data_IF_899645533820
#
_entry.id   IF_899645533820
#
_cell.length_a   1.000
_cell.length_b   1.000
_cell.length_c   1.000
_cell.angle_alpha   90.00
_cell.angle_beta   90.00
_cell.angle_gamma   90.00
#
_symmetry.space_group_name_H-M   'P 1'
#
loop_
_entity.id
_entity.type
_entity.pdbx_description
1 polymer ?
#
# COMPACT_ATOMS: atom_id res chain seq x y z
N UNK A 1 -2.09 10.43 -13.74
CA UNK A 1 -3.30 10.95 -13.00
C UNK A 1 -3.65 9.69 -11.90
N UNK A 2 -3.33 9.97 -10.68
CA UNK A 2 -3.75 9.22 -9.65
C UNK A 2 -4.95 9.18 -9.30
N UNK A 3 -5.59 8.00 -8.50
CA UNK A 3 -7.15 8.10 -8.30
C UNK A 3 -7.94 9.11 -7.99
N UNK A 4 -7.06 10.67 -7.42
CA UNK A 4 -7.93 11.74 -6.77
C UNK A 4 -8.01 12.54 -8.19
N UNK A 5 -7.17 12.54 -8.90
CA UNK A 5 -7.08 13.46 -10.16
C UNK A 5 -7.60 12.84 -11.58
N UNK A 6 -7.54 11.96 -11.53
CA UNK A 6 -8.18 10.93 -12.69
C UNK A 6 -9.48 10.97 -12.84
N UNK A 7 -9.68 10.67 -13.91
CA UNK A 7 -11.36 11.10 -14.71
C UNK A 7 -11.92 9.96 -15.44
N UNK A 8 -13.41 9.73 -15.75
CA UNK A 8 -14.02 9.18 -16.76
C UNK A 8 -13.71 7.76 -16.43
N UNK A 9 -13.40 6.93 -17.39
CA UNK A 9 -13.09 5.26 -17.34
C UNK A 9 -12.02 4.67 -17.01
N UNK A 10 -10.50 5.55 -17.01
CA UNK A 10 -9.51 5.11 -16.10
C UNK A 10 -9.75 5.27 -14.55
N UNK A 11 -10.58 6.46 -14.34
CA UNK A 11 -10.85 6.66 -12.46
C UNK A 11 -12.09 5.42 -12.03
N UNK A 12 -12.50 4.94 -13.63
CA UNK A 12 -13.77 4.07 -12.93
C UNK A 12 -13.01 2.39 -12.73
N UNK A 13 -12.06 2.11 -13.36
CA UNK A 13 -11.08 1.10 -13.78
C UNK A 13 -10.64 0.98 -12.42
N UNK A 14 -9.49 1.75 -12.12
CA UNK A 14 -8.73 1.85 -11.15
C UNK A 14 -9.59 1.84 -9.61
N UNK A 15 -10.75 2.82 -9.35
CA UNK A 15 -11.55 2.57 -7.84
C UNK A 15 -12.03 1.10 -8.16
N UNK A 16 -12.31 0.51 -9.37
CA UNK A 16 -12.72 -1.06 -9.06
C UNK A 16 -11.75 -1.76 -8.56
N UNK A 17 -10.41 -1.78 -9.31
CA UNK A 17 -9.61 -2.89 -8.73
C UNK A 17 -9.28 -2.35 -6.93
N UNK A 18 -8.84 -1.37 -6.82
CA UNK A 18 -8.44 -0.48 -5.58
C UNK A 18 -9.49 -1.41 -4.73
N UNK A 19 -10.62 -0.67 -4.28
CA UNK A 19 -11.90 -1.11 -3.77
C UNK A 19 -11.80 -2.09 -2.53
N UNK A 20 -11.27 -3.37 -3.03
CA UNK A 20 -11.32 -4.53 -2.49
C UNK A 20 -10.20 -4.87 -1.34
N UNK A 21 -9.10 -4.30 -1.72
CA UNK A 21 -8.23 -3.89 -0.84
C UNK A 21 -8.18 -3.01 0.63
N UNK A 22 -9.57 -2.10 1.13
CA UNK A 22 -10.23 -1.87 1.95
C UNK A 22 -11.16 -2.41 2.50
N UNK A 23 -11.59 -3.43 2.00
CA UNK A 23 -12.32 -4.34 2.67
C UNK A 23 -12.26 -4.94 4.42
N UNK A 24 -13.24 -4.90 4.82
CA UNK A 24 -13.28 -5.20 6.96
C UNK A 24 -12.16 -6.15 6.83
N UNK A 25 -12.35 -7.53 6.33
CA UNK A 25 -11.42 -8.24 6.98
C UNK A 25 -9.61 -7.88 6.63
N UNK A 26 -9.42 -7.11 5.65
CA UNK A 26 -8.10 -6.54 5.95
C UNK A 26 -7.85 -5.47 6.69
N UNK A 27 -8.75 -4.60 6.82
CA UNK A 27 -8.45 -3.58 8.09
C UNK A 27 -8.47 -4.51 9.26
N UNK A 28 -9.35 -5.64 10.00
CA UNK A 28 -8.88 -5.99 10.84
C UNK A 28 -7.89 -6.09 11.31
N UNK A 29 -7.37 -6.94 10.45
CA UNK A 29 -5.62 -7.20 10.30
C UNK A 29 -4.27 -6.25 10.70
N UNK A 30 -4.96 -4.70 10.17
CA UNK A 30 -4.17 -3.46 11.21
C UNK A 30 -4.07 -3.05 12.29
N UNK A 31 -5.56 -4.01 12.78
CA UNK A 31 -5.40 -3.28 14.30
C UNK A 31 -4.36 -2.82 15.38
N UNK A 32 -3.71 -4.58 15.00
CA UNK A 32 -2.28 -3.93 16.04
C UNK A 32 -1.25 -3.77 15.82
N UNK A 33 -0.99 -3.38 14.10
CA UNK A 33 -0.32 -2.04 13.96
C UNK A 33 -0.96 -0.69 14.32
N UNK A 34 -2.16 -0.67 14.11
CA UNK A 34 -2.76 0.82 14.89
C UNK A 34 -2.13 1.27 16.23
N UNK A 35 -2.52 0.05 16.92
CA UNK A 35 -2.20 0.00 18.37
C UNK A 35 -0.69 0.24 18.46
N UNK A 36 0.43 -0.84 17.93
CA UNK A 36 1.25 -0.60 18.15
C UNK A 36 2.88 0.99 17.74
N UNK A 37 1.65 1.20 16.43
CA UNK A 37 2.54 2.99 16.26
C UNK A 37 1.77 4.07 17.19
N UNK A 38 0.72 4.19 17.41
CA UNK A 38 -0.32 4.68 18.94
C UNK A 38 0.44 4.39 19.78
N UNK A 39 0.95 3.62 20.35
CA UNK A 39 1.92 3.14 21.59
C UNK A 39 3.17 4.24 21.40
N UNK A 40 4.13 3.66 20.29
CA UNK A 40 5.29 4.53 19.53
C UNK A 40 5.28 5.95 19.95
N UNK A 41 3.74 6.44 19.20
CA UNK A 41 3.88 8.11 19.34
C UNK A 41 3.03 8.70 20.66
N UNK A 42 3.15 7.88 21.51
CA UNK A 42 3.28 8.16 23.04
C UNK A 42 4.44 8.69 23.65
N UNK A 43 5.06 7.30 23.66
CA UNK A 43 6.19 6.98 23.60
C UNK A 43 7.37 8.35 23.45
N UNK A 44 6.91 8.93 22.29
CA UNK A 44 7.79 10.14 21.73
C UNK A 44 7.12 11.24 22.65
N UNK A 45 6.04 11.20 22.42
CA UNK A 45 5.11 12.96 22.96
C UNK A 45 5.64 13.10 24.33
N UNK A 46 5.82 11.69 25.18
CA UNK A 46 6.00 11.71 26.45
C UNK A 46 7.61 12.24 27.01
N UNK A 47 8.46 12.03 26.12
CA UNK A 47 10.18 13.06 26.01
C UNK A 47 10.30 14.05 26.26
N UNK A 48 8.89 14.82 25.89
CA UNK A 48 8.48 16.52 25.48
C UNK A 48 8.78 16.87 27.46
N UNK A 49 8.33 16.01 28.30
CA UNK A 49 8.17 16.44 29.92
C UNK A 49 6.67 16.99 30.18
N UNK A 50 6.92 18.18 30.78
CA UNK A 50 6.10 19.20 30.87
C UNK A 50 6.09 20.43 30.01
N UNK A 51 6.94 20.50 28.87
CA UNK A 51 6.52 21.58 27.83
C UNK A 51 5.56 21.71 27.02
N UNK A 52 4.96 22.41 26.80
CA UNK A 52 3.97 22.79 26.13
C UNK A 52 4.54 22.36 24.17
N UNK A 53 4.10 21.48 23.38
CA UNK A 53 4.12 21.05 22.18
C UNK A 53 2.95 21.09 20.93
N UNK A 54 3.14 21.02 20.21
CA UNK A 54 2.46 20.88 18.73
C UNK A 54 2.47 19.55 18.66
N UNK A 55 1.14 19.08 18.88
CA UNK A 55 0.51 17.34 18.88
C UNK A 55 0.72 17.06 17.09
N UNK A 56 0.40 18.01 16.14
CA UNK A 56 0.32 17.66 15.31
C UNK A 56 1.91 17.05 14.19
N UNK A 57 2.47 17.80 14.39
CA UNK A 57 3.97 17.08 14.48
C UNK A 57 3.64 15.27 14.48
N UNK A 58 3.82 14.92 15.71
CA UNK A 58 3.20 13.44 16.15
C UNK A 58 2.32 12.71 15.54
N UNK A 59 1.40 13.66 15.27
CA UNK A 59 0.11 12.86 14.73
C UNK A 59 0.30 12.72 13.48
N UNK A 60 0.84 13.66 12.65
CA UNK A 60 1.19 13.43 11.29
C UNK A 60 2.60 12.28 11.42
N UNK A 61 3.34 12.29 12.33
CA UNK A 61 4.55 10.85 11.59
C UNK A 61 3.61 9.62 12.07
N UNK A 62 3.36 9.42 13.02
CA UNK A 62 2.02 8.63 13.09
C UNK A 62 1.63 7.98 12.26
N UNK A 63 0.90 8.45 11.24
CA UNK A 63 -0.78 8.50 10.63
C UNK A 63 0.47 8.06 9.28
N UNK A 64 1.73 8.22 8.96
CA UNK A 64 2.45 8.17 7.80
C UNK A 64 3.21 7.01 8.18
N UNK A 65 3.59 6.67 9.49
CA UNK A 65 3.81 5.41 9.79
C UNK A 65 3.47 4.37 9.68
N UNK A 66 1.53 4.29 10.31
CA UNK A 66 0.58 3.72 10.25
C UNK A 66 0.65 3.13 8.57
N UNK A 67 0.62 4.12 7.76
CA UNK A 67 -0.01 3.66 6.86
C UNK A 67 1.12 3.46 5.96
N UNK A 68 2.00 3.42 6.14
CA UNK A 68 3.00 2.90 5.33
C UNK A 68 3.58 1.06 6.07
N UNK A 69 3.17 0.92 7.39
CA UNK A 69 3.17 -0.43 8.08
C UNK A 69 1.80 -0.98 7.12
N UNK A 70 0.98 -0.77 7.22
CA UNK A 70 -0.32 -0.83 6.57
C UNK A 70 -0.54 -1.54 5.26
N UNK A 71 -0.99 0.10 4.79
CA UNK A 71 -1.36 -0.15 2.68
C UNK A 71 0.52 -0.50 2.01
N UNK A 72 1.38 0.11 2.48
CA UNK A 72 2.20 -0.34 1.60
C UNK A 72 3.07 -1.41 2.36
N UNK A 73 3.15 -2.06 3.06
CA UNK A 73 3.67 -3.12 4.00
C UNK A 73 5.46 -3.22 3.86
N UNK A 74 5.33 -1.81 4.34
CA UNK A 74 6.67 -1.89 5.08
C UNK A 74 7.17 -1.62 6.32
N UNK A 75 7.93 -2.27 6.95
CA UNK A 75 8.15 -2.06 8.30
C UNK A 75 9.07 -1.18 8.60
N UNK A 76 8.40 -0.10 9.82
CA UNK A 76 9.41 0.73 11.00
C UNK A 76 10.32 0.50 11.30
N UNK A 77 11.07 -1.15 10.86
CA UNK A 77 12.27 -1.00 11.72
C UNK A 77 13.44 -0.95 10.30
N UNK A 78 12.79 -0.94 9.03
CA UNK A 78 13.77 -1.19 8.00
C UNK A 78 13.71 0.40 7.16
N UNK A 79 13.15 1.28 8.05
CA UNK A 79 12.80 2.97 7.23
C UNK A 79 14.13 3.23 8.26
N UNK A 80 14.94 4.52 7.69
CA UNK A 80 15.61 5.77 8.22
C UNK A 80 14.95 6.48 9.05
N UNK A 81 14.89 7.81 8.99
CA UNK A 81 14.09 9.03 9.61
C UNK A 81 13.37 9.46 8.50
N UNK A 82 13.01 8.81 7.30
CA UNK A 82 12.32 9.31 6.03
C UNK A 82 10.83 9.49 6.58
N UNK A 83 10.04 8.97 6.72
CA UNK A 83 8.71 8.79 7.65
C UNK A 83 8.58 10.36 8.12
N UNK A 84 8.95 10.94 8.97
CA UNK A 84 8.81 12.26 9.30
C UNK A 84 9.37 13.31 8.27
N UNK A 85 10.68 12.84 8.02
CA UNK A 85 10.96 14.08 6.42
C UNK A 85 9.77 14.26 5.77
N UNK A 86 9.00 13.09 5.59
CA UNK A 86 7.98 12.99 4.33
C UNK A 86 6.58 13.81 4.89
N UNK A 87 6.01 13.28 6.03
CA UNK A 87 5.27 14.28 6.94
C UNK A 87 5.29 15.65 6.76
N UNK A 88 6.81 15.86 7.17
CA UNK A 88 6.98 17.44 6.87
C UNK A 88 7.04 17.83 6.02
N UNK A 89 7.60 17.25 4.84
CA UNK A 89 7.58 17.73 3.17
C UNK A 89 5.73 18.07 2.66
N UNK A 90 5.38 16.98 3.03
CA UNK A 90 3.66 17.27 2.56
C UNK A 90 3.14 18.09 3.51
N UNK A 91 3.12 18.49 4.65
CA UNK A 91 2.54 19.99 4.94
C UNK A 91 3.05 21.06 4.90
N UNK A 92 4.12 21.25 4.78
CA UNK A 92 5.01 22.25 4.13
C UNK A 92 4.14 22.47 2.43
N UNK A 93 4.19 21.36 2.00
CA UNK A 93 3.80 21.36 0.47
C UNK A 93 1.90 21.98 0.37
N UNK A 94 1.67 21.47 1.24
CA UNK A 94 -0.20 22.07 1.77
C UNK A 94 -0.14 23.26 1.86
N UNK A 95 0.75 23.77 2.75
CA UNK A 95 0.75 25.46 3.19
C UNK A 95 1.16 26.21 1.77
N UNK A 96 2.48 25.56 0.78
CA UNK A 96 2.61 26.38 -0.52
C UNK A 96 0.77 26.10 -0.95
N UNK A 97 0.53 24.87 -1.20
CA UNK A 97 -1.29 24.87 -2.34
C UNK A 97 -1.97 25.82 -1.57
N UNK A 98 -2.30 25.83 -0.58
CA UNK A 98 -3.23 27.00 0.03
C UNK A 98 -2.76 28.09 -0.44
N UNK A 99 -1.76 28.67 -0.11
CA UNK A 99 -1.25 30.21 -0.83
C UNK A 99 -1.59 30.02 -1.97
N UNK A 100 -1.22 29.00 -2.86
CA UNK A 100 -1.13 29.31 -4.24
C UNK A 100 -3.34 29.08 -4.73
N UNK A 101 -4.19 28.67 -3.88
CA UNK A 101 -5.35 28.44 -3.69
C UNK A 101 -5.88 29.78 -3.74
N UNK A 102 -5.43 30.51 -2.50
CA UNK A 102 -6.13 31.89 -2.13
C UNK A 102 -5.56 32.93 -2.49
N UNK A 103 -4.16 33.23 -3.11
CA UNK A 103 -3.25 34.27 -3.49
C UNK A 103 -3.63 34.01 -5.11
N UNK A 104 -4.06 34.78 -5.94
CA UNK A 104 -4.38 34.62 -7.47
C UNK A 104 -2.85 35.27 -7.80
N UNK A 105 -2.30 35.82 -7.47
CA UNK A 105 -1.27 36.15 -8.06
C UNK A 105 -0.31 35.33 -7.88
N UNK A 106 -0.14 34.17 -7.57
CA UNK A 106 0.73 33.18 -7.07
C UNK A 106 -0.04 31.56 -8.18
N UNK A 107 -0.53 31.82 -9.08
CA UNK A 107 -1.49 31.05 -9.77
C UNK A 107 -1.00 31.03 -11.26
N UNK A 108 -0.17 31.58 -11.78
CA UNK A 108 1.08 31.53 -13.17
C UNK A 108 2.05 30.94 -12.30
N UNK A 109 1.98 29.69 -13.24
CA UNK A 109 3.36 29.31 -13.32
C UNK A 109 3.88 30.01 -13.38
N UNK A 110 4.58 30.74 -14.70
CA UNK A 110 5.90 31.58 -14.53
C UNK A 110 6.67 32.36 -13.55
N UNK A 111 5.08 33.24 -12.68
CA UNK A 111 5.56 33.76 -11.22
C UNK A 111 5.71 33.12 -10.52
N UNK A 112 5.40 31.79 -10.36
CA UNK A 112 5.13 31.24 -8.99
C UNK A 112 7.00 30.59 -8.86
N UNK A 113 6.99 29.80 -10.25
CA UNK A 113 8.13 29.35 -10.51
C UNK A 113 9.69 30.77 -10.28
N UNK A 114 9.46 31.84 -10.40
CA UNK A 114 10.06 32.65 -9.88
C UNK A 114 10.54 33.47 -8.41
N UNK A 115 9.45 32.63 -7.51
CA UNK A 115 9.70 32.96 -6.26
C UNK A 115 10.15 31.46 -5.53
N UNK A 116 10.40 31.92 -4.20
CA UNK A 116 10.65 31.09 -3.45
C UNK A 116 10.12 30.05 -2.89
N UNK A 117 8.88 29.95 -2.73
CA UNK A 117 7.88 29.26 -3.36
C UNK A 117 7.63 27.89 -3.62
N UNK A 118 8.40 28.48 -5.31
CA UNK A 118 8.30 27.26 -6.31
C UNK A 118 9.95 26.54 -6.39
N UNK A 119 10.39 27.22 -5.64
CA UNK A 119 11.57 26.47 -4.93
C UNK A 119 11.75 25.68 -3.98
N UNK A 120 10.90 26.10 -3.07
CA UNK A 120 10.88 24.95 -1.94
C UNK A 120 9.90 23.83 -1.98
N UNK A 121 8.97 24.13 -3.57
CA UNK A 121 8.14 23.01 -3.75
C UNK A 121 8.69 22.02 -4.94
N UNK A 122 9.44 22.46 -5.67
CA UNK A 122 10.57 21.29 -6.16
C UNK A 122 11.11 20.58 -5.20
N UNK A 123 11.77 21.26 -4.11
CA UNK A 123 12.45 20.05 -3.03
C UNK A 123 11.96 19.45 -2.44
N UNK A 124 10.56 19.67 -1.67
CA UNK A 124 9.75 19.17 -0.90
C UNK A 124 9.13 18.03 -1.97
N UNK A 125 8.85 18.19 -3.04
CA UNK A 125 8.45 17.50 -4.25
C UNK A 125 9.54 15.96 -3.84
N UNK A 126 10.72 16.49 -4.22
CA UNK A 126 12.05 15.14 -4.17
C UNK A 126 11.76 14.65 -3.11
N UNK A 127 11.54 15.39 -1.72
CA UNK A 127 11.20 14.22 -0.63
C UNK A 127 10.49 13.25 -0.34
N UNK A 128 9.31 13.98 -0.89
CA UNK A 128 7.89 13.31 -1.20
C UNK A 128 8.42 12.02 -2.02
N UNK A 129 8.07 12.44 -3.10
CA UNK A 129 8.49 11.21 -4.31
C UNK A 129 9.87 10.43 -4.07
N UNK A 130 10.61 10.43 -3.54
CA UNK A 130 12.13 9.83 -2.82
C UNK A 130 11.72 8.69 -1.97
N UNK A 131 11.03 8.98 -0.79
CA UNK A 131 10.13 8.06 -0.33
C UNK A 131 9.10 6.69 -0.75
N UNK A 132 8.29 7.73 -1.65
CA UNK A 132 7.23 6.71 -1.95
C UNK A 132 8.29 5.81 -3.35
N UNK A 133 9.33 6.27 -4.34
CA UNK A 133 10.03 5.50 -4.92
C UNK A 133 10.96 4.55 -4.12
N UNK A 134 11.34 4.59 -2.91
CA UNK A 134 11.75 3.53 -2.19
C UNK A 134 11.37 2.37 -1.87
N UNK A 135 10.15 3.16 -1.56
CA UNK A 135 9.01 1.76 -0.59
C UNK A 135 8.61 0.94 -2.01
N UNK A 136 8.41 1.78 -3.13
CA UNK A 136 7.64 0.75 -4.21
C UNK A 136 8.91 -0.21 -5.14
N UNK A 137 10.25 0.52 -5.30
CA UNK A 137 11.29 -0.18 -5.53
C UNK A 137 12.01 -1.57 -4.75
N UNK A 138 11.48 -1.52 -2.78
CA UNK A 138 11.51 -1.72 -2.05
C UNK A 138 10.52 -3.37 -1.88
N UNK A 139 9.81 -2.84 -2.53
CA UNK A 139 8.37 -4.20 -2.48
C UNK A 139 8.43 -4.94 -4.02
N UNK A 140 9.06 -4.22 -5.02
CA UNK A 140 9.25 -5.12 -5.93
C UNK A 140 10.20 -6.15 -5.74
N UNK A 141 11.06 -5.78 -5.47
CA UNK A 141 12.48 -6.55 -5.01
C UNK A 141 11.83 -8.15 -4.04
N UNK A 142 11.43 -7.55 -2.60
CA UNK A 142 10.70 -8.27 -2.13
C UNK A 142 9.45 -9.62 -2.94
N UNK A 143 8.72 -9.07 -3.60
CA UNK A 143 8.23 -9.78 -4.56
C UNK A 143 8.61 -10.02 -5.54
N UNK A 144 9.72 -10.00 -6.10
CA UNK A 144 10.10 -11.10 -7.15
C UNK A 144 11.10 -12.13 -6.28
N UNK A 145 12.07 -11.67 -4.79
CA UNK A 145 12.78 -12.69 -4.33
C UNK A 145 11.70 -14.04 -3.89
N UNK A 146 10.42 -13.26 -3.38
CA UNK A 146 8.85 -14.58 -2.67
C UNK A 146 8.77 -15.29 -4.27
N UNK A 147 8.31 -14.64 -5.77
CA UNK A 147 7.98 -15.17 -6.71
C UNK A 147 9.31 -16.25 -7.18
N UNK A 148 11.22 -15.95 -7.08
CA UNK A 148 12.03 -16.62 -7.23
C UNK A 148 12.01 -18.15 -6.03
N UNK A 149 11.63 -18.06 -5.07
CA UNK A 149 12.23 -19.04 -4.17
C UNK A 149 10.71 -20.21 -4.11
N UNK A 150 9.16 -19.13 -4.72
CA UNK A 150 7.99 -20.15 -5.15
C UNK A 150 8.50 -21.06 -6.14
N UNK A 151 9.33 -20.11 -6.88
CA UNK A 151 9.32 -21.21 -8.47
C UNK A 151 10.39 -22.21 -8.07
N UNK A 152 12.05 -21.71 -7.29
CA UNK A 152 12.72 -22.70 -7.18
C UNK A 152 12.06 -23.43 -5.77
N UNK A 153 11.13 -23.18 -5.04
CA UNK A 153 10.27 -24.86 -4.13
C UNK A 153 9.96 -25.61 -5.16
N UNK A 154 8.60 -24.89 -6.19
CA UNK A 154 7.88 -25.76 -6.84
C UNK A 154 8.96 -26.57 -8.09
N UNK A 155 10.03 -25.73 -8.71
CA UNK A 155 10.96 -26.55 -9.23
C UNK A 155 11.43 -27.95 -8.57
N UNK A 156 11.83 -27.55 -7.43
CA UNK A 156 12.18 -28.78 -6.52
C UNK A 156 11.34 -29.90 -6.40
N UNK A 157 10.30 -29.45 -5.49
CA UNK A 157 9.16 -30.24 -5.28
C UNK A 157 9.10 -31.47 -6.91
N UNK A 158 8.88 -30.93 -8.08
CA UNK A 158 8.45 -31.83 -9.32
C UNK A 158 10.35 -32.27 -9.42
N UNK A 159 11.21 -31.86 -8.76
CA UNK A 159 12.34 -32.54 -9.17
C UNK A 159 12.25 -33.50 -8.33
N UNK A 160 11.84 -33.94 -7.00
CA UNK A 160 11.42 -34.90 -5.39
C UNK A 160 10.07 -35.56 -6.53
N UNK A 161 9.30 -34.95 -7.00
CA UNK A 161 8.14 -35.63 -7.37
C UNK A 161 8.77 -36.82 -8.84
N UNK A 162 9.88 -36.11 -9.40
CA UNK A 162 10.35 -37.40 -10.59
C UNK A 162 11.50 -38.60 -10.05
N UNK A 163 11.46 -37.85 -8.54
CA UNK A 163 12.75 -39.24 -8.13
C UNK A 163 11.85 -39.86 -7.13
N UNK A 164 10.75 -39.68 -6.83
CA UNK A 164 9.61 -40.43 -5.91
C UNK A 164 8.69 -41.54 -7.09
N UNK A 165 8.78 -40.85 -8.33
CA UNK A 165 8.10 -41.72 -9.57
C UNK A 165 9.04 -42.34 -10.06
N UNK A 166 10.48 -42.16 -10.17
CA UNK A 166 11.43 -43.32 -10.20
C UNK A 166 11.75 -44.06 -8.85
N UNK A 167 11.42 -43.87 -7.68
CA UNK A 167 11.47 -44.69 -6.65
C UNK A 167 10.12 -45.75 -6.49
N UNK A 168 8.99 -45.39 -7.36
CA UNK A 168 7.91 -46.03 -7.18
C UNK A 168 7.73 -47.17 -8.49
N UNK A 169 8.48 -46.31 -9.67
CA UNK A 169 8.57 -47.30 -10.57
C UNK A 169 9.60 -48.90 -10.43
N UNK A 170 10.27 -48.75 -9.35
CA UNK A 170 10.81 -49.94 -8.95
C UNK A 170 9.83 -50.90 -7.73
N UNK A 171 8.92 -49.99 -7.28
CA UNK A 171 8.04 -51.17 -6.58
C UNK A 171 6.17 -50.50 -6.69
N UNK A 172 5.68 -51.61 -7.71
CA UNK A 172 4.31 -52.11 -7.65
C UNK A 172 3.86 -51.78 -8.85
N UNK A 173 3.82 -52.82 -9.97
CA UNK A 173 2.70 -53.02 -10.80
C UNK A 173 0.99 -53.23 -9.38
N UNK A 174 0.45 -52.41 -9.22
CA UNK A 174 -0.58 -52.76 -9.01
C UNK A 174 -2.01 -52.32 -8.84
N UNK A 175 -3.01 -52.62 -9.72
CA UNK A 175 -4.37 -51.98 -9.51
C UNK A 175 -5.23 -50.18 -10.18
N UNK A 176 -5.95 -50.79 -10.84
CA UNK A 176 -6.55 -49.35 -12.02
C UNK A 176 -8.10 -48.81 -10.85
N UNK A 177 -8.42 -47.49 -11.69
CA UNK A 177 -9.49 -46.95 -11.40
C UNK A 177 -9.89 -46.09 -10.41
N UNK A 178 -10.20 -45.01 -10.54
CA UNK A 178 -11.63 -44.44 -11.71
C UNK A 178 -11.43 -42.81 -11.40
N UNK A 179 -11.76 -42.17 -12.67
CA UNK A 179 -11.74 -41.02 -12.89
C UNK A 179 -13.27 -40.36 -12.61
N UNK A 180 -13.62 -39.03 -12.40
CA UNK A 180 -14.46 -38.02 -12.52
C UNK A 180 -14.16 -36.62 -12.40
N UNK A 181 -14.46 -36.14 -13.95
CA UNK A 181 -14.11 -34.78 -13.94
C UNK A 181 -15.20 -33.70 -13.53
N UNK A 182 -14.59 -32.56 -13.05
CA UNK A 182 -15.85 -31.50 -12.97
C UNK A 182 -14.50 -30.02 -13.44
N UNK A 183 -14.79 -29.77 -14.84
CA UNK A 183 -14.31 -28.17 -15.08
C UNK A 183 -15.95 -27.41 -14.34
N UNK A 184 -15.78 -26.01 -14.13
CA UNK A 184 -16.61 -25.11 -13.91
C UNK A 184 -16.11 -23.96 -14.23
N UNK A 185 -17.01 -22.96 -14.82
CA UNK A 185 -16.60 -21.96 -15.90
C UNK A 185 -17.96 -21.08 -15.11
N UNK A 186 -17.53 -19.90 -14.39
CA UNK A 186 -18.63 -18.89 -14.24
C UNK A 186 -19.63 -18.69 -12.71
N UNK A 187 -18.84 -17.86 -12.47
CA UNK A 187 -19.87 -16.82 -11.40
C UNK A 187 -19.48 -15.22 -11.20
N UNK A 188 -19.94 -14.40 -12.42
CA UNK A 188 -20.06 -13.20 -12.20
C UNK A 188 -21.39 -13.03 -10.99
N UNK A 189 -21.62 -13.17 -9.91
CA UNK A 189 -22.65 -12.45 -9.17
C UNK A 189 -22.04 -12.09 -7.75
N UNK A 190 -22.84 -11.03 -7.26
CA UNK A 190 -22.93 -10.73 -5.71
C UNK A 190 -22.39 -9.43 -5.11
N UNK A 191 -22.65 -8.38 -5.43
CA UNK A 191 -22.78 -7.42 -4.76
C UNK A 191 -23.00 -7.55 -3.48
N UNK A 192 -22.46 -8.12 -2.84
CA UNK A 192 -23.03 -8.05 -1.18
C UNK A 192 -22.54 -6.89 -0.63
N UNK A 193 -23.60 -6.43 0.40
CA UNK A 193 -23.64 -5.75 1.46
C UNK A 193 -22.20 -5.20 2.31
N UNK A 194 -22.21 -4.55 2.87
CA UNK A 194 -20.89 -4.41 3.69
C UNK A 194 -21.27 -4.36 5.26
N UNK A 195 -21.92 -5.04 5.42
CA UNK A 195 -22.77 -5.08 6.96
C UNK A 195 -22.72 -6.53 7.79
N UNK A 196 -23.57 -7.68 6.64
CA UNK A 196 -23.10 -9.00 6.76
C UNK A 196 -21.92 -9.67 6.71
N UNK A 197 -20.90 -10.16 7.23
CA UNK A 197 -19.49 -11.36 7.22
C UNK A 197 -20.10 -12.29 8.95
N UNK A 198 -20.48 -13.58 8.30
CA UNK A 198 -20.47 -14.82 9.03
C UNK A 198 -18.87 -14.86 9.45
N UNK A 199 -18.63 -15.44 10.88
CA UNK A 199 -17.09 -15.39 11.23
C UNK A 199 -16.87 -16.54 11.30
N UNK A 200 -17.43 -17.18 9.89
CA UNK A 200 -16.76 -18.50 9.49
C UNK A 200 -15.93 -18.78 8.18
N UNK A 201 -15.40 -17.77 7.84
CA UNK A 201 -14.83 -17.52 6.45
C UNK A 201 -13.76 -18.39 6.47
N UNK A 202 -13.23 -19.67 7.24
CA UNK A 202 -11.93 -20.24 7.18
C UNK A 202 -11.79 -20.63 5.47
N UNK A 203 -11.66 -19.97 4.60
CA UNK A 203 -10.95 -20.04 3.35
C UNK A 203 -11.09 -18.92 2.05
N UNK A 204 -11.30 -17.99 2.59
CA UNK A 204 -11.01 -16.48 1.43
C UNK A 204 -9.20 -16.77 1.80
N UNK A 205 -8.89 -16.71 0.55
CA UNK A 205 -7.46 -15.96 0.23
C UNK A 205 -6.89 -15.05 1.12
N UNK A 206 -5.65 -14.61 1.91
CA UNK A 206 -5.32 -14.41 2.56
C UNK A 206 -5.39 -12.85 1.35
N UNK A 207 -6.05 -12.04 1.69
CA UNK A 207 -6.39 -10.58 1.04
C UNK A 207 -5.02 -10.00 1.33
N UNK A 208 -4.65 -9.46 0.28
CA UNK A 208 -3.11 -8.59 0.26
C UNK A 208 -3.33 -7.26 0.67
N UNK A 209 -2.40 -6.63 1.39
CA UNK A 209 -2.04 -4.98 1.26
C UNK A 209 -1.98 -4.52 0.14
N UNK A 210 -2.65 -3.21 0.21
CA UNK A 210 -2.41 -2.34 -1.25
C UNK A 210 -1.69 -2.12 -2.20
N UNK A 211 -0.19 -2.00 -1.79
CA UNK A 211 1.07 -1.77 -2.43
C UNK A 211 0.94 -3.29 -2.98
N UNK A 212 1.19 -4.55 -2.62
CA UNK A 212 1.37 -5.82 -2.97
C UNK A 212 0.16 -6.31 -3.38
N UNK A 213 -1.10 -6.11 -3.82
CA UNK A 213 -2.26 -6.05 -4.53
C UNK A 213 -1.97 -5.68 -5.87
N UNK A 214 -1.18 -4.11 -5.74
CA UNK A 214 -1.42 -3.73 -6.71
C UNK A 214 0.01 -4.17 -8.32
N UNK A 215 1.12 -4.67 -7.31
CA UNK A 215 1.92 -5.11 -7.92
C UNK A 215 1.91 -6.50 -8.53
N UNK A 216 0.77 -7.26 -8.11
CA UNK A 216 -0.01 -8.40 -8.53
C UNK A 216 -0.70 -8.37 -9.56
N UNK A 217 -1.68 -7.51 -9.23
CA UNK A 217 -2.15 -7.34 -10.89
C UNK A 217 -1.63 -6.66 -11.75
N UNK A 218 -0.58 -6.01 -11.31
CA UNK A 218 0.49 -5.50 -12.97
C UNK A 218 1.41 -6.58 -13.18
N UNK A 219 1.28 -7.79 -12.72
CA UNK A 219 2.14 -9.44 -13.18
C UNK A 219 1.16 -10.02 -13.88
N UNK A 220 -0.36 -10.31 -13.38
CA UNK A 220 -1.29 -10.90 -13.56
C UNK A 220 -2.02 -10.88 -15.57
N UNK A 221 -1.56 -9.48 -15.87
CA UNK A 221 -1.68 -8.98 -17.13
C UNK A 221 -3.51 -7.75 -17.03
N UNK A 222 -3.69 -7.37 -15.49
CA UNK A 222 -4.05 -6.10 -15.81
C UNK A 222 -2.94 -5.00 -15.63
N UNK A 223 -3.26 -4.53 -16.72
CA UNK A 223 -2.02 -4.05 -17.87
C UNK A 223 -2.48 -2.17 -17.24
N UNK A 224 -1.76 -1.98 -15.47
CA UNK A 224 -0.91 -1.36 -14.86
C UNK A 224 0.25 -0.52 -14.67
N UNK A 225 0.48 0.25 -15.40
CA UNK A 225 1.95 1.20 -16.12
C UNK A 225 2.38 1.07 -14.10
N UNK A 226 3.89 1.05 -14.54
CA UNK A 226 4.80 1.51 -13.34
C UNK A 226 4.63 2.76 -12.43
N UNK A 227 4.10 3.61 -13.21
CA UNK A 227 3.77 4.98 -13.52
C UNK A 227 2.70 5.08 -12.82
N UNK A 228 1.64 4.52 -13.36
CA UNK A 228 -0.03 4.12 -12.47
C UNK A 228 -0.21 3.95 -11.28
N UNK A 229 1.19 2.35 -11.15
CA UNK A 229 1.38 2.25 -9.85
C UNK A 229 1.67 3.30 -9.03
N UNK A 230 2.76 3.71 -9.25
CA UNK A 230 3.52 5.62 -8.28
C UNK A 230 2.30 6.28 -8.61
N UNK A 231 1.92 6.63 -9.17
CA UNK A 231 0.65 7.24 -8.81
C UNK A 231 -0.78 7.16 -8.12
N UNK A 232 -0.98 6.43 -8.29
CA UNK A 232 -1.67 5.54 -7.33
C UNK A 232 -1.31 5.12 -5.64
N UNK A 233 0.60 4.98 -5.29
CA UNK A 233 0.76 4.60 -4.26
C UNK A 233 0.98 6.39 -4.01
N UNK A 234 1.45 7.74 -4.58
CA UNK A 234 1.47 8.59 -3.85
C UNK A 234 0.14 9.57 -3.40
N UNK A 235 -0.80 9.06 -4.31
CA UNK A 235 -2.08 9.74 -3.72
C UNK A 235 -2.76 9.28 -2.70
N UNK A 236 -2.55 7.63 -2.31
CA UNK A 236 -3.12 7.00 -1.19
C UNK A 236 -2.26 7.40 0.23
N UNK A 237 -0.81 7.21 -0.54
CA UNK A 237 0.17 7.94 0.73
C UNK A 237 -0.29 9.58 0.90
N UNK A 238 -0.78 10.42 0.32
CA UNK A 238 -0.82 11.38 0.42
C UNK A 238 -2.46 11.86 1.26
N UNK A 239 -2.93 11.25 0.86
CA UNK A 239 -4.68 11.37 1.38
C UNK A 239 -4.68 10.60 2.81
N UNK A 240 -3.94 9.49 2.64
CA UNK A 240 -4.85 8.58 4.19
C UNK A 240 -3.83 9.02 4.99
N UNK A 241 -2.90 9.90 5.52
CA UNK A 241 -2.05 10.47 6.35
C UNK A 241 -2.46 12.26 6.97
N UNK A 242 -2.71 12.63 5.91
CA UNK A 242 -3.00 14.64 6.21
C UNK A 242 -4.01 14.79 6.63
N UNK A 243 -5.16 13.61 6.10
CA UNK A 243 -6.83 13.51 6.27
C UNK A 243 -6.87 13.14 7.98
N UNK A 244 -6.09 11.96 8.46
CA UNK A 244 -6.36 11.46 9.47
C UNK A 244 -5.66 12.28 10.53
N UNK A 245 -4.20 12.80 10.34
CA UNK A 245 -3.17 13.42 11.38
C UNK A 245 -4.11 14.77 11.62
N UNK A 246 -4.92 15.24 10.96
CA UNK A 246 -5.58 16.02 11.00
C UNK A 246 -6.53 16.61 11.85
N UNK A 247 -7.20 14.92 11.74
CA UNK A 247 -8.50 14.43 12.37
C UNK A 247 -7.85 14.42 13.97
N UNK A 248 -6.73 13.57 14.22
CA UNK A 248 -6.43 12.98 15.39
C UNK A 248 -5.54 14.12 16.12
N UNK A 249 -5.09 15.31 15.60
CA UNK A 249 -5.24 16.01 16.46
C UNK A 249 -6.06 17.66 16.87
N UNK A 250 -7.51 17.36 16.33
CA UNK A 250 -8.61 18.03 16.63
C UNK A 250 -8.54 17.33 18.13
N UNK A 251 -8.86 16.11 17.72
CA UNK A 251 -9.93 15.37 19.11
C UNK A 251 -9.18 15.11 20.19
#
# INVERSE_FOLDING_TARGET
NGLLISTGEKWRAHRKLIAPTFHLNVLKSFLDLFNANSRDVVEKMRKEGEKEFDCHDYMSECTVEILLETAMGVSKKTQDKSGFEYAMAVMKMCNILHLRQTKIWLRPELLFKLTRYGKDQVTLLDTIHSLTKKVLKKKKEEHLKTKKSILEKSSLEKLIAQDEEKLKEMTTKASKSSAEDKFSYGQAAGLKDDLDVDDNDVGEKKRSAFLDFMIECAQNGVVLTDDEIKEQVDTIMFEGHDTTAAGSSFF
#
